data_IF_077343694632
#
_entry.id   IF_077343694632
#
_cell.length_a   1.000
_cell.length_b   1.000
_cell.length_c   1.000
_cell.angle_alpha   90.00
_cell.angle_beta   90.00
_cell.angle_gamma   90.00
#
_symmetry.space_group_name_H-M   'P 1'
#
loop_
_entity.id
_entity.type
_entity.pdbx_description
1 polymer ?
#
# COMPACT_ATOMS: atom_id res chain seq x y z
N UNK A 1 18.71 -4.09 -9.39
CA UNK A 1 18.57 -3.21 -8.58
C UNK A 1 17.15 -2.24 -9.27
N UNK A 2 16.19 -2.61 -8.47
CA UNK A 2 15.03 -0.93 -8.84
C UNK A 2 15.77 0.53 -8.43
N UNK A 3 16.00 1.89 -9.41
CA UNK A 3 16.51 3.03 -8.59
C UNK A 3 15.04 3.02 -8.05
N UNK A 4 15.30 3.61 -6.40
CA UNK A 4 14.45 4.59 -5.71
C UNK A 4 13.67 5.49 -6.57
N UNK A 5 12.51 5.56 -7.40
CA UNK A 5 12.07 6.13 -7.52
C UNK A 5 12.00 7.86 -6.56
N UNK A 6 12.40 8.75 -7.29
CA UNK A 6 12.16 9.94 -6.24
C UNK A 6 10.44 10.11 -6.03
N UNK A 7 10.19 11.01 -4.78
CA UNK A 7 8.84 10.93 -4.00
C UNK A 7 8.43 11.83 -4.30
N UNK A 8 7.84 11.62 -5.73
CA UNK A 8 6.83 12.02 -6.56
C UNK A 8 5.26 11.75 -5.51
N UNK A 9 4.74 12.63 -5.38
CA UNK A 9 3.41 12.57 -4.95
C UNK A 9 2.71 12.18 -5.82
N UNK A 10 1.64 10.77 -5.34
CA UNK A 10 0.63 10.65 -6.16
C UNK A 10 -0.73 10.82 -5.99
N UNK A 11 -1.41 10.52 -6.68
CA UNK A 11 -2.61 10.87 -6.50
C UNK A 11 -3.25 9.62 -5.41
N UNK A 12 -4.56 10.88 -4.84
CA UNK A 12 -4.97 9.67 -3.28
C UNK A 12 -6.16 8.35 -3.72
N UNK A 13 -5.98 8.20 -4.93
CA UNK A 13 -6.58 6.80 -4.99
C UNK A 13 -5.12 5.89 -5.54
N UNK A 14 -4.36 6.35 -6.26
CA UNK A 14 -2.91 5.37 -6.70
C UNK A 14 -2.71 5.23 -5.24
N UNK A 15 -2.50 6.21 -3.78
CA UNK A 15 -2.15 6.08 -2.63
C UNK A 15 -2.53 5.16 -1.80
N UNK A 16 -3.61 4.56 -2.36
CA UNK A 16 -4.50 3.42 -1.27
C UNK A 16 -4.12 2.30 -2.23
N UNK A 17 -3.94 1.92 -3.42
CA UNK A 17 -3.79 0.86 -4.43
C UNK A 17 -2.77 0.40 -4.35
N UNK A 18 -2.48 -1.08 -4.33
CA UNK A 18 -1.54 -2.03 -4.12
C UNK A 18 -0.67 -1.97 -5.34
N UNK A 19 -1.42 -2.12 -6.70
CA UNK A 19 -0.84 -1.66 -7.65
C UNK A 19 1.05 -0.87 -8.44
N UNK A 20 1.30 -1.23 -9.06
CA UNK A 20 2.57 -0.68 -8.96
C UNK A 20 2.52 0.76 -10.16
N UNK A 21 1.38 1.12 -11.07
CA UNK A 21 0.73 1.87 -11.47
C UNK A 21 0.68 2.60 -10.66
N UNK A 22 1.60 4.35 -11.08
CA UNK A 22 1.14 5.54 -9.86
C UNK A 22 0.83 6.43 -11.32
N UNK A 23 -0.13 7.51 -10.86
CA UNK A 23 -0.45 8.69 -11.88
C UNK A 23 -0.01 9.75 -10.52
N UNK A 24 0.66 11.29 -10.90
CA UNK A 24 1.40 12.09 -10.45
C UNK A 24 -0.34 12.67 -9.97
N UNK A 25 0.13 13.56 -8.95
CA UNK A 25 -0.89 14.39 -7.65
C UNK A 25 -1.43 14.62 -8.49
N UNK A 26 -1.26 15.42 -9.94
CA UNK A 26 -1.75 16.67 -10.58
C UNK A 26 -3.25 15.86 -11.72
N UNK A 27 -2.91 14.59 -11.48
CA UNK A 27 -3.80 13.84 -12.24
C UNK A 27 -5.15 13.76 -11.36
N UNK A 28 -6.47 14.37 -11.90
CA UNK A 28 -7.65 14.18 -10.68
C UNK A 28 -8.83 12.65 -11.56
N UNK A 29 -8.69 11.97 -10.66
CA UNK A 29 -9.21 10.83 -10.68
C UNK A 29 -10.49 10.79 -9.71
N UNK A 30 -11.72 10.35 -10.81
CA UNK A 30 -13.09 10.24 -10.23
C UNK A 30 -13.43 8.98 -9.26
N UNK A 31 -12.54 7.55 -10.77
CA UNK A 31 -12.75 6.24 -10.08
C UNK A 31 -11.55 6.02 -11.13
N UNK A 32 -10.63 4.87 -11.04
CA UNK A 32 -9.42 4.03 -11.89
C UNK A 32 -10.49 2.39 -11.79
N UNK A 33 -10.09 2.42 -12.84
CA UNK A 33 -11.17 0.91 -13.14
C UNK A 33 -10.02 -0.42 -12.77
N UNK A 34 -8.72 -0.08 -12.70
CA UNK A 34 -7.69 -1.08 -12.37
C UNK A 34 -7.59 -1.05 -11.16
N UNK A 35 -8.12 -0.05 -9.86
CA UNK A 35 -7.78 0.34 -8.26
C UNK A 35 -7.86 -1.32 -7.78
N UNK A 36 -6.77 -1.54 -7.42
CA UNK A 36 -7.28 -2.70 -6.39
C UNK A 36 -6.68 -2.36 -4.93
N UNK A 37 -8.08 -2.23 -3.92
CA UNK A 37 -8.19 -1.73 -2.90
C UNK A 37 -7.09 -2.86 -1.42
N UNK A 38 -7.08 -2.58 -0.14
CA UNK A 38 -5.97 -3.27 0.61
C UNK A 38 -7.21 -4.26 0.75
N UNK A 39 -7.03 -6.09 1.01
CA UNK A 39 -8.14 -6.56 1.37
C UNK A 39 -8.66 -6.65 2.96
N UNK A 40 -8.20 -5.82 3.78
CA UNK A 40 -8.22 -5.18 5.17
C UNK A 40 -7.88 -3.99 5.57
N UNK A 41 -8.99 -3.80 6.63
CA UNK A 41 -8.93 -2.14 6.64
C UNK A 41 -7.27 -1.94 7.67
N UNK A 42 -6.57 -2.44 7.46
CA UNK A 42 -5.55 -2.63 8.07
C UNK A 42 -4.29 -0.96 7.30
N UNK A 43 -4.17 -0.02 8.08
CA UNK A 43 -3.40 1.05 7.66
C UNK A 43 -2.08 0.61 6.61
N UNK A 44 -1.35 -0.09 8.01
CA UNK A 44 0.39 -0.80 7.63
C UNK A 44 0.03 -1.90 7.36
N UNK A 45 0.80 -2.64 7.00
CA UNK A 45 1.31 -3.73 6.62
C UNK A 45 2.01 -4.37 7.85
N UNK A 46 1.02 -4.97 8.32
CA UNK A 46 1.77 -5.67 10.12
C UNK A 46 1.66 -7.30 9.37
N UNK A 47 3.47 -7.78 8.80
CA UNK A 47 3.83 -9.13 8.76
C UNK A 47 4.43 -9.49 10.10
N UNK A 48 3.78 -8.72 11.54
CA UNK A 48 3.39 -9.63 12.48
C UNK A 48 3.11 -11.30 12.58
N UNK A 49 3.30 -12.20 11.90
CA UNK A 49 3.11 -13.70 12.06
C UNK A 49 2.57 -13.38 13.62
N UNK A 50 1.10 -14.17 13.60
CA UNK A 50 1.17 -14.34 15.07
C UNK A 50 2.16 -15.27 16.12
N UNK A 51 2.45 -14.48 17.45
CA UNK A 51 3.37 -15.42 17.73
C UNK A 51 2.83 -16.30 18.03
N UNK A 52 2.24 -17.41 17.48
CA UNK A 52 2.23 -19.29 17.30
C UNK A 52 3.87 -19.88 17.70
N UNK A 53 4.83 -18.83 17.74
CA UNK A 53 6.29 -19.39 17.89
C UNK A 53 6.42 -18.80 19.20
N UNK A 54 5.97 -17.79 19.85
CA UNK A 54 6.63 -17.32 21.01
C UNK A 54 6.52 -17.96 22.15
N UNK A 55 7.72 -17.76 22.93
CA UNK A 55 7.69 -18.74 24.44
C UNK A 55 7.01 -18.44 24.70
N UNK A 56 5.81 -19.53 26.04
CA UNK A 56 5.04 -19.00 26.85
C UNK A 56 5.43 -18.17 27.98
N UNK A 57 5.02 -17.19 28.91
CA UNK A 57 4.77 -16.52 29.51
C UNK A 57 5.03 -17.06 30.53
N UNK A 58 6.07 -17.26 31.21
CA UNK A 58 6.08 -17.64 32.70
C UNK A 58 5.26 -17.14 33.60
#
# INVERSE_FOLDING_TARGET
>A
MRKPASKQAYNRLCARCLRACRQPEGTLLISCPRFMPRPFKVKDYRFAQLDLFGRPRK
#
